data_IF_115480576366
#
_entry.id   IF_115480576366
#
_cell.length_a   1.000
_cell.length_b   1.000
_cell.length_c   1.000
_cell.angle_alpha   90.00
_cell.angle_beta   90.00
_cell.angle_gamma   90.00
#
_symmetry.space_group_name_H-M   'P 1'
#
loop_
_entity.id
_entity.type
_entity.pdbx_description
1 polymer ?
#
# COMPACT_ATOMS: atom_id res chain seq x y z
N UNK A 1 -2.24 -3.35 1.99
CA UNK A 1 -0.61 -2.36 2.42
C UNK A 1 -0.97 -1.19 1.53
N UNK A 2 0.04 -0.34 2.29
CA UNK A 2 0.42 1.23 2.21
C UNK A 2 1.82 1.27 1.38
N UNK A 3 1.49 1.89 0.18
CA UNK A 3 2.86 2.75 -0.92
C UNK A 3 3.14 4.20 -0.69
N UNK A 4 4.06 4.73 -1.25
CA UNK A 4 4.35 6.01 -1.84
C UNK A 4 3.62 6.39 -2.74
N UNK A 5 3.24 5.73 -4.00
CA UNK A 5 2.85 6.21 -5.36
C UNK A 5 0.80 5.96 -5.03
N UNK A 6 0.65 7.02 -5.82
CA UNK A 6 -1.22 7.09 -5.88
C UNK A 6 -1.08 6.42 -7.20
N UNK A 7 -1.33 4.84 -7.54
CA UNK A 7 -1.12 4.84 -8.98
C UNK A 7 -2.64 3.66 -8.87
N UNK A 8 -3.14 3.95 -10.25
CA UNK A 8 -2.91 4.11 -11.37
C UNK A 8 -3.22 5.47 -11.30
N UNK A 9 -4.34 5.95 -10.78
CA UNK A 9 -4.90 7.23 -10.40
C UNK A 9 -3.94 8.64 -10.65
N UNK A 10 -2.83 8.92 -10.44
CA UNK A 10 -1.84 9.80 -10.34
C UNK A 10 -1.55 9.79 -12.07
N UNK A 11 -1.61 8.43 -12.77
CA UNK A 11 -1.17 8.45 -13.96
C UNK A 11 -2.41 8.66 -15.08
N UNK A 12 -3.63 8.74 -14.51
CA UNK A 12 -4.72 8.98 -15.56
C UNK A 12 -4.86 10.36 -15.97
N UNK A 13 -3.68 11.08 -15.47
CA UNK A 13 -4.01 12.84 -15.68
C UNK A 13 -4.39 13.60 -15.29
N UNK A 14 -5.08 14.68 -15.08
CA UNK A 14 -5.37 16.22 -13.91
C UNK A 14 -6.81 15.55 -13.41
N UNK A 15 -7.28 14.96 -13.67
CA UNK A 15 -8.12 14.34 -12.71
C UNK A 15 -7.97 13.48 -11.95
N UNK A 16 -7.47 12.31 -12.06
CA UNK A 16 -6.67 11.11 -10.98
C UNK A 16 -5.49 11.96 -10.22
N UNK A 17 -4.58 13.07 -10.58
CA UNK A 17 -4.07 14.12 -9.59
C UNK A 17 -4.89 14.70 -8.50
N UNK A 18 -5.85 14.70 -8.89
CA UNK A 18 -6.96 16.23 -8.16
C UNK A 18 -7.28 15.04 -7.27
N UNK A 19 -7.84 13.60 -7.75
CA UNK A 19 -8.03 12.75 -6.21
C UNK A 19 -6.78 12.32 -5.86
N UNK A 20 -5.79 11.91 -5.82
CA UNK A 20 -4.67 11.83 -5.44
C UNK A 20 -4.57 13.09 -4.33
N UNK A 21 -4.29 14.09 -4.80
CA UNK A 21 -3.80 15.05 -3.73
C UNK A 21 -4.94 15.30 -3.25
N UNK A 22 -6.05 15.65 -3.20
CA UNK A 22 -7.31 16.62 -2.64
C UNK A 22 -8.46 15.66 -1.48
N UNK A 23 -8.76 14.42 -2.60
CA UNK A 23 -9.46 13.32 -2.02
C UNK A 23 -8.77 12.30 -1.20
N UNK A 24 -7.87 11.50 -1.09
CA UNK A 24 -7.29 10.63 -0.83
C UNK A 24 -6.51 11.37 0.77
N UNK A 25 -6.85 10.81 1.93
CA UNK A 25 -6.88 10.93 3.26
C UNK A 25 -5.86 11.43 3.22
N UNK A 26 -4.84 12.83 4.24
CA UNK A 26 -3.91 12.96 4.48
C UNK A 26 -2.73 11.56 5.76
N UNK A 27 -1.75 11.47 5.84
CA UNK A 27 -0.88 10.94 6.33
C UNK A 27 0.22 11.33 6.75
N UNK A 28 1.01 11.20 7.89
CA UNK A 28 1.87 11.60 8.44
C UNK A 28 3.57 10.97 7.78
N UNK A 29 3.14 10.10 6.91
CA UNK A 29 4.14 9.47 6.24
C UNK A 29 4.18 9.48 4.77
N UNK A 30 5.31 9.35 3.79
CA UNK A 30 5.09 9.03 2.75
C UNK A 30 3.91 7.58 2.27
N UNK A 31 3.74 6.57 2.82
CA UNK A 31 2.97 5.68 2.64
C UNK A 31 1.76 5.87 2.80
N UNK A 32 1.55 7.02 1.86
CA UNK A 32 -0.15 7.92 1.97
C UNK A 32 -0.94 6.76 1.34
N UNK A 33 -0.90 5.64 0.28
CA UNK A 33 -1.80 5.11 -0.32
C UNK A 33 -2.17 3.76 -0.38
N UNK A 34 -2.85 3.46 -0.93
CA UNK A 34 -2.98 1.89 -1.48
C UNK A 34 -2.33 1.14 -1.81
N UNK A 35 -1.75 0.11 -1.62
CA UNK A 35 -1.24 -1.35 -1.96
C UNK A 35 -2.68 -2.06 -2.32
N UNK A 36 -2.73 -2.76 -3.50
CA UNK A 36 -3.74 -3.96 -3.28
C UNK A 36 -3.41 -5.36 -2.94
N UNK A 37 -2.00 -5.08 -4.07
CA UNK A 37 -1.42 -6.36 -4.01
C UNK A 37 -1.21 -7.61 -2.59
N UNK A 38 -1.27 -6.58 -1.84
CA UNK A 38 -1.54 -7.19 -0.02
C UNK A 38 -2.04 -6.92 0.76
N UNK A 39 -3.14 -7.57 1.68
CA UNK A 39 -3.98 -7.15 3.15
C UNK A 39 -4.11 -8.19 3.88
N UNK A 40 -4.60 -8.20 4.89
CA UNK A 40 -4.73 -8.90 5.80
C UNK A 40 -6.01 -8.56 6.61
N UNK A 41 -7.08 -9.43 7.04
CA UNK A 41 -8.68 -9.20 7.72
C UNK A 41 -9.53 -10.53 8.52
N UNK A 42 -10.46 -10.14 8.64
CA UNK A 42 -11.08 -11.25 9.07
C UNK A 42 -11.77 -11.55 7.66
N UNK A 43 -12.25 -12.91 7.73
CA UNK A 43 -12.80 -13.99 6.81
C UNK A 43 -13.95 -12.83 6.07
N UNK A 44 -14.74 -12.24 6.96
CA UNK A 44 -16.22 -11.82 6.73
C UNK A 44 -15.35 -10.17 6.08
N UNK A 45 -14.74 -9.50 6.52
CA UNK A 45 -14.18 -8.43 5.66
C UNK A 45 -13.60 -8.69 4.77
N UNK A 46 -13.39 -9.92 4.29
CA UNK A 46 -12.67 -10.01 3.15
C UNK A 46 -14.07 -10.48 1.66
N UNK A 47 -15.10 -11.46 2.65
CA UNK A 47 -15.68 -11.10 1.50
C UNK A 47 -16.36 -10.32 1.49
N UNK A 48 -16.67 -9.12 2.04
CA UNK A 48 -17.31 -7.93 1.97
C UNK A 48 -16.53 -6.95 0.62
N UNK A 49 -15.37 -7.00 1.09
CA UNK A 49 -14.66 -6.33 0.31
C UNK A 49 -14.23 -6.75 -1.57
N UNK A 50 -14.14 -8.12 -1.53
CA UNK A 50 -14.43 -9.04 -2.67
C UNK A 50 -16.00 -8.46 -3.35
N UNK A 51 -16.91 -8.93 -2.32
CA UNK A 51 -18.01 -8.66 -2.97
C UNK A 51 -18.44 -6.99 -3.30
N UNK A 52 -17.83 -5.97 -2.98
CA UNK A 52 -18.18 -4.56 -3.40
C UNK A 52 -16.98 -4.11 -4.73
N UNK A 53 -15.81 -5.09 -4.57
CA UNK A 53 -15.25 -5.20 -5.64
C UNK A 53 -15.77 -5.61 -6.85
N UNK A 54 -16.42 -6.60 -7.27
CA UNK A 54 -17.06 -7.01 -8.42
C UNK A 54 -18.49 -6.20 -8.55
N UNK A 55 -18.53 -5.59 -7.66
CA UNK A 55 -19.62 -4.75 -7.73
C UNK A 55 -19.39 -3.69 -8.55
N UNK A 56 -18.15 -3.42 -8.39
CA UNK A 56 -17.75 -1.61 -8.72
C UNK A 56 -17.86 -1.63 -10.45
N UNK A 57 -16.80 -2.38 -11.17
CA UNK A 57 -16.76 -2.21 -12.32
C UNK A 57 -15.89 -3.50 -12.61
N UNK A 58 -16.66 -4.60 -14.00
CA UNK A 58 -16.04 -5.63 -14.45
C UNK A 58 -14.32 -4.85 -15.10
N UNK A 59 -13.28 -5.43 -15.21
CA UNK A 59 -12.09 -5.08 -16.06
C UNK A 59 -11.39 -4.09 -15.60
N UNK A 60 -11.85 -3.36 -14.46
CA UNK A 60 -10.98 -2.14 -13.98
C UNK A 60 -9.88 -2.64 -13.13
N UNK A 61 -8.60 -2.08 -13.19
CA UNK A 61 -7.54 -2.36 -11.95
C UNK A 61 -7.52 -2.65 -10.65
N UNK A 62 -7.52 -3.72 -10.17
CA UNK A 62 -7.88 -4.23 -8.59
C UNK A 62 -7.56 -2.81 -7.85
N UNK A 63 -6.26 -2.40 -7.91
CA UNK A 63 -5.65 -1.09 -7.18
C UNK A 63 -6.21 0.05 -7.74
N UNK A 64 -6.63 0.61 -8.70
CA UNK A 64 -8.07 1.17 -8.83
C UNK A 64 -9.27 1.47 -8.19
N UNK A 65 -9.90 -0.13 -8.28
CA UNK A 65 -10.98 -0.07 -7.13
C UNK A 65 -10.62 0.21 -5.88
N UNK A 66 -9.65 -0.26 -5.44
CA UNK A 66 -9.89 -0.53 -3.94
C UNK A 66 -9.07 0.88 -3.44
N UNK A 67 -8.45 1.61 -4.27
CA UNK A 67 -8.13 3.22 -3.68
C UNK A 67 -9.59 3.85 -3.83
N UNK A 68 -10.25 4.32 -4.61
CA UNK A 68 -11.91 4.51 -4.61
C UNK A 68 -12.72 4.03 -3.45
N UNK A 69 -12.51 2.71 -3.06
CA UNK A 69 -13.59 2.21 -1.63
C UNK A 69 -12.58 2.53 -0.98
N UNK A 70 -11.45 2.69 -0.32
CA UNK A 70 -11.21 3.48 0.01
C UNK A 70 -11.14 4.76 0.78
N UNK A 71 -10.80 5.29 0.11
CA UNK A 71 -11.44 7.51 0.13
C UNK A 71 -13.06 7.16 0.37
N UNK A 72 -14.27 6.33 0.26
CA UNK A 72 -15.24 6.75 0.52
C UNK A 72 -15.82 5.87 1.71
N UNK A 73 -15.25 4.75 2.23
CA UNK A 73 -15.19 3.96 3.18
C UNK A 73 -14.20 3.69 4.21
N UNK A 74 -13.50 4.91 4.14
CA UNK A 74 -12.09 5.11 5.45
C UNK A 74 -12.30 4.60 6.18
N UNK A 75 -13.42 4.30 7.23
CA UNK A 75 -13.75 3.50 8.54
C UNK A 75 -13.86 2.54 8.70
N UNK A 76 -13.75 1.88 7.03
CA UNK A 76 -13.57 0.24 7.37
C UNK A 76 -12.57 -0.15 7.13
N UNK A 77 -11.49 0.62 6.68
CA UNK A 77 -10.29 -0.03 6.66
C UNK A 77 -9.21 0.95 7.06
N UNK A 78 -7.86 0.32 7.42
CA UNK A 78 -7.00 0.86 8.10
C UNK A 78 -5.51 0.17 6.97
N UNK A 79 -4.67 1.39 6.73
CA UNK A 79 -3.78 1.17 6.12
C UNK A 79 -2.63 1.01 7.08
N UNK A 80 -1.69 0.05 7.08
CA UNK A 80 -0.45 -0.01 7.27
C UNK A 80 0.83 1.08 6.99
N UNK A 81 0.60 2.09 7.16
CA UNK A 81 1.44 3.77 7.08
C UNK A 81 2.56 3.71 7.24
N UNK A 82 2.72 3.02 8.59
CA UNK A 82 4.09 2.82 9.27
C UNK A 82 5.16 1.93 8.52
N UNK A 83 4.65 0.74 8.05
CA UNK A 83 5.09 -0.12 7.28
C UNK A 83 5.44 -1.37 8.22
N UNK A 84 4.83 -1.20 9.13
CA UNK A 84 5.00 -2.43 10.69
C UNK A 84 4.97 -3.98 9.82
N UNK A 85 3.48 -4.13 8.93
CA UNK A 85 3.43 -5.33 8.49
C UNK A 85 3.73 -5.54 7.06
N UNK A 86 3.83 -4.75 6.50
CA UNK A 86 3.81 -4.72 4.86
C UNK A 86 4.93 -3.83 4.38
N UNK A 87 5.82 -3.82 3.87
CA UNK A 87 6.69 -2.97 3.00
C UNK A 87 6.72 -3.19 1.19
N UNK A 88 6.46 -2.13 1.09
CA UNK A 88 6.11 -1.74 -0.61
C UNK A 88 7.29 -1.53 -0.91
N UNK A 89 8.20 -2.03 -2.21
CA UNK A 89 9.36 -2.22 -2.50
C UNK A 89 9.24 -1.50 -3.73
N UNK A 90 8.40 -0.28 -4.02
CA UNK A 90 8.45 0.13 -5.37
C UNK A 90 9.31 0.56 -5.38
N UNK A 91 10.43 0.24 -7.16
CA UNK A 91 11.20 1.21 -7.62
C UNK A 91 12.07 1.44 -6.62
N UNK A 92 12.89 2.71 -6.82
CA UNK A 92 14.38 3.12 -6.16
C UNK A 92 13.73 3.96 -5.31
N UNK A 93 12.77 3.99 -5.24
CA UNK A 93 11.90 5.52 -4.44
C UNK A 93 11.93 5.40 -2.76
N UNK A 94 12.05 3.89 -2.58
CA UNK A 94 11.78 3.48 -0.98
C UNK A 94 13.62 2.52 -0.79
N UNK A 95 14.65 2.71 -1.54
CA UNK A 95 15.48 1.82 -1.34
C UNK A 95 16.65 2.57 -0.17
N UNK A 96 16.80 3.83 -0.31
CA UNK A 96 17.61 4.77 0.73
C UNK A 96 16.64 4.44 2.16
N UNK A 97 15.76 4.12 2.23
CA UNK A 97 15.22 3.83 3.82
C UNK A 97 14.97 2.64 3.97
N UNK A 98 15.49 1.37 3.85
CA UNK A 98 15.88 0.03 3.47
C UNK A 98 16.70 -0.45 3.62
N UNK A 99 16.99 -1.19 4.75
CA UNK A 99 18.74 -1.60 5.05
C UNK A 99 18.55 -3.09 5.70
N UNK A 100 18.95 -3.70 5.48
CA UNK A 100 19.44 -5.23 5.86
C UNK A 100 19.79 -5.29 6.70
N UNK A 101 19.67 -6.24 8.12
CA UNK A 101 19.85 -6.42 9.28
C UNK A 101 20.94 -7.68 9.10
N UNK A 102 21.84 -8.04 9.49
CA UNK A 102 22.14 -9.48 9.98
C UNK A 102 22.65 -9.07 11.77
N UNK A 103 21.89 -10.60 12.03
CA UNK A 103 22.14 -10.81 13.40
C UNK A 103 22.77 -11.99 13.87
N UNK A 104 23.82 -12.06 14.72
CA UNK A 104 24.77 -12.96 14.51
C UNK A 104 24.14 -14.36 15.18
N UNK A 105 22.56 -14.48 15.69
CA UNK A 105 22.09 -15.34 16.62
C UNK A 105 20.40 -15.27 16.03
N UNK A 106 20.35 -14.85 15.20
CA UNK A 106 19.04 -14.72 14.38
C UNK A 106 18.70 -14.36 13.19
N UNK A 107 17.36 -14.93 12.51
CA UNK A 107 16.91 -14.45 11.22
C UNK A 107 17.52 -12.92 10.79
N UNK A 108 18.28 -13.05 9.53
CA UNK A 108 18.45 -11.86 9.33
C UNK A 108 16.85 -11.04 8.50
N UNK A 109 16.60 -10.05 8.57
CA UNK A 109 15.25 -9.12 8.20
C UNK A 109 15.90 -7.42 8.12
N UNK A 110 14.37 -7.09 7.44
CA UNK A 110 14.56 -5.46 6.82
C UNK A 110 14.30 -4.67 7.75
N UNK A 111 14.84 -3.77 7.82
CA UNK A 111 14.55 -2.41 9.10
C UNK A 111 14.58 -1.33 8.16
N UNK A 112 13.47 -0.61 7.96
CA UNK A 112 12.38 0.44 7.56
C UNK A 112 13.42 1.63 8.69
N UNK A 113 14.09 2.49 8.25
CA UNK A 113 15.01 3.73 8.78
C UNK A 113 13.75 4.51 9.18
N UNK A 114 12.92 4.89 7.50
CA UNK A 114 11.98 6.58 8.24
C UNK A 114 11.20 6.02 8.81
N UNK A 115 10.10 4.83 9.20
CA UNK A 115 9.13 4.50 10.13
C UNK A 115 9.84 4.11 11.26
N UNK A 116 11.17 3.36 11.13
CA UNK A 116 11.49 2.59 12.53
C UNK A 116 11.26 1.19 12.77
N UNK A 117 10.41 0.36 11.64
CA UNK A 117 9.93 -0.58 11.85
C UNK A 117 10.62 -1.60 11.45
N UNK A 118 10.36 -3.10 11.73
CA UNK A 118 10.89 -4.56 10.72
C UNK A 118 9.51 -4.88 10.23
N UNK A 119 9.00 -4.56 9.11
CA UNK A 119 8.09 -4.99 8.53
C UNK A 119 8.60 -6.36 8.15
N UNK A 120 7.20 -7.51 8.02
CA UNK A 120 6.98 -8.76 8.20
C UNK A 120 7.25 -8.98 6.68
N UNK A 121 6.77 -8.73 5.83
CA UNK A 121 6.54 -8.91 4.40
C UNK A 121 7.03 -7.81 3.85
N UNK A 122 7.52 -8.25 2.74
CA UNK A 122 8.32 -7.52 1.56
C UNK A 122 7.17 -7.84 0.50
N UNK A 123 6.88 -6.95 -0.43
CA UNK A 123 6.40 -7.02 -1.47
C UNK A 123 6.88 -6.02 -2.51
N UNK A 124 7.41 -6.53 -3.39
CA UNK A 124 8.41 -6.37 -4.74
C UNK A 124 7.59 -5.41 -5.64
N UNK A 125 6.90 -4.70 -5.73
CA UNK A 125 5.70 -4.18 -6.80
C UNK A 125 6.20 -3.15 -7.33
N UNK A 126 5.74 -3.21 -8.62
CA UNK A 126 6.38 -2.12 -10.10
C UNK A 126 7.27 -2.88 -10.07
N UNK A 127 8.53 -1.76 -10.39
CA UNK A 127 9.59 -1.98 -10.58
C UNK A 127 10.87 -2.79 -9.72
N UNK A 128 10.22 -2.97 -8.89
CA UNK A 128 10.86 -3.36 -7.19
C UNK A 128 11.38 -5.06 -7.36
N UNK A 129 11.59 -5.73 -8.76
CA UNK A 129 12.03 -7.15 -8.81
C UNK A 129 12.91 -7.35 -9.00
N UNK A 130 13.78 -6.02 -9.45
CA UNK A 130 15.15 -6.42 -9.97
C UNK A 130 16.27 -6.03 -8.74
#
# INVERSE_FOLDING_TARGET
QAERGCWPDAAMGPVGKIFCDNLYPQSSTPYRYVNSGMWIGTAAAAFNLFTEMVAYTPGLDDQHVVNHIFVDLQKRFALDRRSQLFQSMHGDTVIADIRPVHTSLGEPFVFNTLTRTRPLILHFNGGGKR
#
